data_IF_629493511161
#
_entry.id   IF_629493511161
#
_cell.length_a   1.000
_cell.length_b   1.000
_cell.length_c   1.000
_cell.angle_alpha   90.00
_cell.angle_beta   90.00
_cell.angle_gamma   90.00
#
_symmetry.space_group_name_H-M   'P 1'
#
loop_
_entity.id
_entity.type
_entity.pdbx_description
1 polymer ?
#
# COMPACT_ATOMS: atom_id res chain seq x y z
N UNK A 1 7.01 36.12 -24.60
CA UNK A 1 7.01 34.41 -24.67
C UNK A 1 7.62 34.09 -25.83
N UNK A 2 8.23 33.15 -25.89
CA UNK A 2 9.06 32.89 -26.84
C UNK A 2 8.26 32.14 -28.31
N UNK A 3 8.32 31.88 -29.23
CA UNK A 3 7.41 30.72 -30.42
C UNK A 3 7.16 29.39 -29.58
N UNK A 4 8.64 29.37 -29.26
CA UNK A 4 9.00 27.72 -28.94
C UNK A 4 7.81 27.12 -27.50
N UNK A 5 7.93 28.30 -26.56
CA UNK A 5 7.16 28.41 -25.20
C UNK A 5 5.27 28.02 -25.89
N UNK A 6 5.03 28.94 -27.15
CA UNK A 6 3.58 28.95 -27.07
C UNK A 6 3.60 27.39 -28.03
N UNK A 7 4.03 26.55 -28.51
CA UNK A 7 4.74 25.27 -28.99
C UNK A 7 4.12 24.53 -28.02
N UNK A 8 5.02 23.90 -27.05
CA UNK A 8 4.80 23.37 -25.92
C UNK A 8 3.85 23.46 -25.27
N UNK A 9 3.37 24.56 -24.80
CA UNK A 9 1.97 24.58 -23.90
C UNK A 9 0.98 23.91 -24.92
N UNK A 10 0.98 23.85 -26.33
CA UNK A 10 -0.03 23.32 -27.28
C UNK A 10 0.25 21.97 -27.22
N UNK A 11 1.55 21.54 -27.17
CA UNK A 11 1.49 20.13 -27.37
C UNK A 11 1.53 19.33 -26.05
N UNK A 12 1.85 20.45 -25.01
CA UNK A 12 1.11 19.70 -23.69
C UNK A 12 -0.25 19.52 -23.39
N UNK A 13 -0.92 20.35 -23.57
CA UNK A 13 -2.81 20.51 -23.77
C UNK A 13 -3.31 19.52 -24.89
N UNK A 14 -2.45 18.85 -25.90
CA UNK A 14 -2.97 18.09 -26.74
C UNK A 14 -2.93 16.71 -25.89
N UNK A 15 -1.58 16.56 -25.14
CA UNK A 15 -1.64 15.24 -24.66
C UNK A 15 -1.95 15.07 -23.40
N UNK A 16 -2.48 16.09 -22.71
CA UNK A 16 -2.87 16.12 -21.61
C UNK A 16 -4.60 15.47 -22.12
N UNK A 17 -5.12 16.20 -23.45
CA UNK A 17 -6.25 15.87 -23.76
C UNK A 17 -6.50 14.33 -24.26
N UNK A 18 -5.59 13.98 -25.15
CA UNK A 18 -5.61 12.75 -25.43
C UNK A 18 -5.15 11.49 -23.97
N UNK A 19 -4.59 11.72 -22.98
CA UNK A 19 -4.64 11.36 -21.87
C UNK A 19 -6.04 10.69 -21.44
N UNK A 20 -6.60 11.94 -21.14
CA UNK A 20 -8.38 12.18 -20.71
C UNK A 20 -8.93 11.16 -21.28
N UNK A 21 -8.57 11.54 -22.52
CA UNK A 21 -9.61 10.81 -23.28
C UNK A 21 -9.44 8.97 -23.76
N UNK A 22 -7.95 8.56 -23.35
CA UNK A 22 -7.83 7.36 -22.77
C UNK A 22 -8.07 6.83 -21.65
N UNK A 23 -8.15 7.56 -20.99
CA UNK A 23 -9.23 6.91 -19.52
C UNK A 23 -10.33 6.87 -19.39
N UNK A 24 -11.39 5.62 -19.20
CA UNK A 24 -12.81 5.84 -19.46
C UNK A 24 -13.56 6.73 -18.72
N UNK A 25 -14.29 7.63 -19.12
CA UNK A 25 -15.58 8.68 -18.38
C UNK A 25 -16.44 7.61 -17.84
N UNK A 26 -16.23 6.50 -16.95
CA UNK A 26 -17.56 5.71 -16.53
C UNK A 26 -18.42 5.24 -17.78
N UNK A 27 -18.99 3.74 -17.53
CA UNK A 27 -19.61 3.21 -18.20
C UNK A 27 -20.28 3.20 -19.80
N UNK A 28 -19.85 4.25 -20.53
CA UNK A 28 -20.09 4.18 -22.02
C UNK A 28 -19.07 3.63 -22.63
N UNK A 29 -18.95 2.21 -23.04
CA UNK A 29 -17.97 1.59 -24.16
C UNK A 29 -16.75 1.28 -24.28
N UNK A 30 -16.28 1.11 -23.24
CA UNK A 30 -15.27 0.46 -23.71
C UNK A 30 -14.97 -1.26 -24.52
N UNK A 31 -16.00 -0.97 -25.30
CA UNK A 31 -15.37 -1.85 -26.96
C UNK A 31 -14.43 -1.89 -27.05
N UNK A 32 -13.53 -2.79 -26.50
CA UNK A 32 -12.44 -3.56 -27.44
C UNK A 32 -11.45 -2.68 -27.55
N UNK A 33 -10.50 -1.63 -27.18
CA UNK A 33 -9.19 -1.06 -27.32
C UNK A 33 -7.88 -1.95 -26.76
N UNK A 34 -7.57 -2.70 -27.93
CA UNK A 34 -6.35 -3.43 -27.99
C UNK A 34 -5.29 -2.73 -26.90
N UNK A 35 -4.55 -3.21 -25.89
CA UNK A 35 -3.96 -2.89 -25.07
C UNK A 35 -2.16 -2.21 -25.99
N UNK A 36 -2.25 -2.64 -27.02
CA UNK A 36 -1.11 -2.68 -28.03
C UNK A 36 -1.71 -0.93 -28.63
N UNK A 37 -2.64 -0.66 -28.82
CA UNK A 37 -2.68 0.79 -29.25
C UNK A 37 -2.68 1.58 -28.63
N UNK A 38 -3.15 1.42 -26.87
CA UNK A 38 -2.72 2.05 -25.81
C UNK A 38 -1.60 2.52 -26.25
N UNK A 39 -0.43 1.25 -25.87
CA UNK A 39 0.73 1.80 -25.62
C UNK A 39 1.48 2.25 -26.74
N UNK A 40 0.96 2.36 -27.62
CA UNK A 40 1.86 3.19 -29.13
C UNK A 40 1.43 4.44 -29.36
N UNK A 41 0.12 4.80 -28.90
CA UNK A 41 -0.39 6.30 -27.89
C UNK A 41 -0.08 6.84 -27.12
N UNK A 42 1.00 6.02 -26.34
CA UNK A 42 1.47 6.74 -25.40
C UNK A 42 3.47 6.86 -25.68
N UNK A 43 3.56 6.16 -26.55
CA UNK A 43 5.04 6.07 -27.34
C UNK A 43 4.90 7.62 -27.94
N UNK A 44 3.78 7.55 -29.24
CA UNK A 44 3.38 8.47 -29.45
C UNK A 44 3.31 10.42 -28.52
N UNK A 45 3.00 9.40 -27.63
CA UNK A 45 2.85 10.83 -27.00
C UNK A 45 4.33 11.45 -25.85
N UNK A 46 5.10 10.45 -25.94
CA UNK A 46 6.36 10.28 -25.50
C UNK A 46 7.23 11.48 -26.25
N UNK A 47 7.13 10.84 -27.60
CA UNK A 47 8.54 11.51 -28.50
C UNK A 47 7.96 12.86 -29.14
N UNK A 48 6.79 13.12 -29.10
CA UNK A 48 6.03 14.46 -28.59
C UNK A 48 6.51 15.80 -27.64
N UNK A 49 6.64 14.48 -26.58
CA UNK A 49 6.71 15.79 -25.60
C UNK A 49 8.39 15.69 -25.12
N UNK A 50 8.92 14.87 -25.92
CA UNK A 50 10.87 15.05 -25.87
C UNK A 50 11.40 16.03 -26.81
N UNK A 51 10.43 15.90 -27.96
CA UNK A 51 10.69 16.81 -29.53
C UNK A 51 10.73 18.63 -28.64
N UNK A 52 9.73 18.74 -27.16
CA UNK A 52 9.07 20.11 -26.99
C UNK A 52 9.90 19.80 -25.33
N UNK A 53 11.04 19.78 -24.93
CA UNK A 53 11.37 19.43 -23.91
C UNK A 53 10.30 19.10 -22.43
N UNK A 54 9.49 18.42 -23.01
CA UNK A 54 8.35 17.82 -21.89
C UNK A 54 8.66 17.10 -21.48
N UNK A 55 8.04 15.69 -19.77
CA UNK A 55 7.98 15.35 -19.63
C UNK A 55 6.62 14.33 -19.42
N UNK A 56 6.35 13.60 -20.71
CA UNK A 56 5.54 12.23 -20.15
C UNK A 56 4.95 11.68 -19.01
N UNK A 57 6.35 11.51 -18.15
CA UNK A 57 5.88 10.69 -16.96
C UNK A 57 5.62 11.99 -15.74
N UNK A 58 6.08 13.52 -16.22
CA UNK A 58 5.54 14.67 -15.17
C UNK A 58 4.11 15.02 -15.37
N UNK A 59 3.66 14.60 -16.76
CA UNK A 59 2.25 14.96 -17.15
C UNK A 59 0.89 14.00 -16.67
N UNK A 60 1.49 12.72 -16.99
CA UNK A 60 0.71 11.63 -16.19
C UNK A 60 0.81 11.63 -14.44
N UNK A 61 1.47 12.39 -14.30
CA UNK A 61 1.44 12.57 -12.61
C UNK A 61 0.81 13.96 -11.59
N UNK A 62 0.17 14.74 -12.99
CA UNK A 62 -0.90 15.80 -13.00
C UNK A 62 -1.94 15.82 -12.63
N UNK A 63 -2.50 16.83 -11.73
CA UNK A 63 -4.16 16.64 -11.37
C UNK A 63 -4.88 17.17 -12.36
N UNK A 64 -4.98 16.61 -13.60
CA UNK A 64 -5.38 16.67 -14.68
C UNK A 64 -7.12 16.64 -15.09
N UNK A 65 -7.36 15.46 -14.42
CA UNK A 65 -8.60 15.24 -15.12
C UNK A 65 -9.45 15.10 -13.19
N UNK A 66 -10.30 16.14 -13.75
CA UNK A 66 -11.71 16.21 -11.78
C UNK A 66 -10.64 16.13 -10.79
N UNK A 67 -9.12 17.18 -10.70
CA UNK A 67 -8.50 17.05 -9.19
C UNK A 67 -8.07 15.46 -9.43
N UNK A 68 -7.96 15.04 -10.00
CA UNK A 68 -7.56 13.76 -9.93
C UNK A 68 -6.19 13.29 -10.92
N UNK A 69 -5.03 12.47 -10.75
CA UNK A 69 -4.16 11.63 -11.78
C UNK A 69 -5.01 10.94 -12.81
N UNK A 70 -4.51 10.85 -14.29
CA UNK A 70 -4.48 9.88 -15.13
C UNK A 70 -4.55 8.25 -14.20
N UNK A 71 -3.19 8.09 -13.78
CA UNK A 71 -3.64 7.06 -12.97
C UNK A 71 -4.58 6.21 -11.74
N UNK A 72 -5.28 7.34 -10.93
CA UNK A 72 -6.06 7.14 -10.33
C UNK A 72 -7.57 6.68 -10.96
N UNK A 73 -7.35 7.41 -12.02
CA UNK A 73 -8.88 6.60 -12.69
C UNK A 73 -9.04 5.89 -13.36
N UNK A 74 -7.81 5.79 -13.98
CA UNK A 74 -7.30 4.23 -14.74
C UNK A 74 -7.65 3.02 -13.84
N UNK A 75 -7.65 3.64 -12.43
CA UNK A 75 -7.46 2.28 -11.35
C UNK A 75 -9.23 2.42 -11.16
N UNK A 76 -10.08 3.45 -10.41
CA UNK A 76 -11.24 3.63 -10.38
C UNK A 76 -12.52 3.28 -10.90
N UNK A 77 -11.86 3.54 -12.88
CA UNK A 77 -12.55 3.06 -13.74
C UNK A 77 -12.13 1.67 -14.43
N UNK A 78 -11.54 0.86 -14.08
CA UNK A 78 -11.19 -0.43 -14.51
C UNK A 78 -12.13 -1.19 -14.19
N UNK A 79 -13.01 -2.43 -14.52
CA UNK A 79 -13.63 -2.79 -15.33
C UNK A 79 -13.68 -4.73 -14.42
N UNK A 80 -14.36 -5.18 -14.11
CA UNK A 80 -14.27 -6.38 -13.68
C UNK A 80 -13.82 -7.44 -14.40
N UNK A 81 -14.20 -7.29 -15.81
CA UNK A 81 -13.44 -7.99 -16.79
C UNK A 81 -12.04 -8.32 -17.05
N UNK A 82 -11.79 -6.94 -16.83
CA UNK A 82 -10.53 -6.53 -16.76
C UNK A 82 -9.41 -6.92 -15.58
N UNK A 83 -9.87 -7.73 -14.82
CA UNK A 83 -9.38 -8.16 -13.44
C UNK A 83 -9.11 -9.83 -13.60
N UNK A 84 -9.96 -10.39 -14.70
CA UNK A 84 -10.24 -11.81 -15.48
C UNK A 84 -9.23 -12.22 -16.59
N UNK A 85 -9.02 -10.81 -17.52
CA UNK A 85 -7.96 -11.10 -18.65
C UNK A 85 -6.58 -10.39 -17.90
N UNK A 86 -6.01 -10.45 -17.40
CA UNK A 86 -4.46 -10.64 -16.66
C UNK A 86 -3.88 -12.02 -15.72
N UNK A 87 -4.81 -12.89 -16.31
CA UNK A 87 -4.72 -14.71 -16.28
C UNK A 87 -4.07 -14.70 -18.18
N UNK A 88 -4.56 -13.92 -18.47
CA UNK A 88 -4.12 -13.42 -20.04
C UNK A 88 -2.67 -13.62 -20.86
N UNK A 89 -2.25 -12.41 -19.56
CA UNK A 89 -0.77 -11.68 -19.62
C UNK A 89 -0.96 -10.64 -20.26
N UNK A 90 -1.84 -9.93 -20.92
CA UNK A 90 -2.02 -8.50 -21.81
C UNK A 90 -1.65 -7.61 -20.14
N UNK A 91 -1.07 -6.09 -21.11
CA UNK A 91 -0.72 -5.49 -20.65
C UNK A 91 -1.54 -4.77 -20.28
N UNK A 92 -2.82 -4.28 -19.25
CA UNK A 92 -3.54 -3.56 -18.82
C UNK A 92 -3.29 -2.21 -19.11
N UNK A 93 -4.12 -0.72 -19.78
CA UNK A 93 -3.98 0.16 -19.76
C UNK A 93 -3.50 0.78 -18.21
N UNK A 94 -3.79 0.25 -17.27
CA UNK A 94 -3.08 0.58 -15.87
C UNK A 94 -1.28 0.36 -16.08
N UNK A 95 -1.11 -0.92 -16.74
CA UNK A 95 0.04 -1.40 -16.46
C UNK A 95 0.93 -0.44 -17.97
N UNK A 96 0.57 0.11 -18.81
CA UNK A 96 0.69 0.53 -20.06
C UNK A 96 0.97 2.25 -18.81
N UNK A 97 -0.05 2.85 -18.47
CA UNK A 97 0.42 4.47 -17.68
C UNK A 97 1.58 4.11 -16.64
N UNK A 98 1.74 2.92 -16.08
CA UNK A 98 2.80 2.86 -15.26
C UNK A 98 4.18 2.44 -15.53
N UNK A 99 4.54 2.33 -16.66
CA UNK A 99 5.90 1.85 -17.42
C UNK A 99 6.08 3.61 -18.13
N UNK A 100 5.43 4.16 -18.25
CA UNK A 100 5.36 6.09 -18.56
C UNK A 100 5.70 6.74 -17.65
N UNK A 101 5.11 6.71 -16.25
CA UNK A 101 4.93 7.48 -14.75
C UNK A 101 6.22 6.79 -13.87
N UNK A 102 7.03 6.13 -13.86
CA UNK A 102 8.58 6.00 -13.45
C UNK A 102 9.15 6.93 -13.53
N UNK A 103 10.20 7.49 -12.68
CA UNK A 103 9.63 7.17 -11.06
C UNK A 103 8.40 8.21 -10.70
N UNK A 104 7.34 7.64 -9.08
CA UNK A 104 6.26 8.21 -9.25
C UNK A 104 6.78 9.39 -7.84
N UNK A 105 6.15 9.91 -7.71
CA UNK A 105 6.21 10.86 -6.70
C UNK A 105 5.30 10.71 -5.93
N UNK A 106 5.82 10.77 -4.43
CA UNK A 106 4.46 10.63 -3.22
C UNK A 106 3.40 10.74 -3.29
N UNK A 107 3.19 12.22 -3.83
CA UNK A 107 1.88 12.39 -4.03
C UNK A 107 1.16 11.74 -4.96
N UNK A 108 1.56 11.07 -5.60
CA UNK A 108 0.75 10.32 -6.76
C UNK A 108 1.00 8.53 -6.42
N UNK A 109 1.73 8.64 -5.02
CA UNK A 109 1.38 7.33 -4.48
C UNK A 109 -0.01 7.08 -3.95
N UNK A 110 0.29 8.45 -3.08
CA UNK A 110 -0.75 8.64 -2.33
C UNK A 110 -2.12 8.93 -3.30
N UNK A 111 -1.96 9.49 -4.15
CA UNK A 111 -3.27 9.28 -5.02
C UNK A 111 -3.94 8.08 -5.83
N UNK A 112 -2.61 7.01 -5.82
CA UNK A 112 -2.72 5.64 -5.96
C UNK A 112 -3.30 4.71 -5.14
N UNK A 113 -2.86 4.69 -3.46
CA UNK A 113 -3.60 4.37 -2.67
C UNK A 113 -5.08 4.83 -2.10
N UNK A 114 -5.44 5.80 -2.78
CA UNK A 114 -6.68 6.70 -2.59
C UNK A 114 -7.47 6.18 -3.55
N UNK A 115 -7.44 5.34 -4.76
CA UNK A 115 -7.94 4.88 -5.34
C UNK A 115 -8.07 3.93 -5.81
N UNK A 116 -7.47 2.50 -4.91
CA UNK A 116 -7.32 1.33 -4.16
C UNK A 116 -8.35 1.47 -2.95
N UNK A 117 -8.11 2.42 -2.75
CA UNK A 117 -8.69 2.95 -1.24
C UNK A 117 -10.50 2.93 -1.90
N UNK A 118 -11.11 3.68 -2.55
CA UNK A 118 -12.33 3.68 -3.30
C UNK A 118 -12.70 2.47 -4.06
N UNK A 119 -11.89 1.60 -4.67
CA UNK A 119 -12.53 0.70 -5.40
C UNK A 119 -12.54 -0.57 -4.51
N UNK A 120 -12.18 -0.71 -3.37
CA UNK A 120 -11.66 -1.77 -2.33
C UNK A 120 -10.96 -2.86 -3.02
N UNK A 121 -10.12 -2.54 -3.99
CA UNK A 121 -9.36 -3.50 -4.53
C UNK A 121 -8.07 -3.91 -4.40
N UNK A 122 -8.55 -4.63 -2.99
CA UNK A 122 -6.68 -5.43 -2.45
C UNK A 122 -6.38 -6.32 -3.52
N UNK A 123 -6.67 -6.58 -3.98
CA UNK A 123 -5.45 -7.36 -4.80
C UNK A 123 -4.71 -6.82 -5.79
N UNK A 124 -4.92 -5.63 -6.15
CA UNK A 124 -4.53 -4.44 -7.33
C UNK A 124 -3.78 -3.99 -6.14
N UNK A 125 -3.99 -3.48 -5.37
CA UNK A 125 -2.93 -3.12 -4.30
C UNK A 125 -2.18 -3.68 -3.77
N UNK A 126 -1.96 -5.06 -3.39
CA UNK A 126 -0.97 -5.43 -3.17
C UNK A 126 -0.10 -6.11 -4.52
N UNK A 127 -0.21 -6.05 -5.40
CA UNK A 127 0.39 -6.14 -6.96
C UNK A 127 1.33 -5.55 -7.41
N UNK A 128 -0.08 -3.84 -7.25
CA UNK A 128 1.16 -2.47 -7.15
C UNK A 128 2.45 -2.51 -6.27
N UNK A 129 1.98 -3.30 -4.85
CA UNK A 129 3.56 -2.78 -3.72
C UNK A 129 4.69 -3.74 -4.17
N UNK A 130 3.64 -5.11 -5.07
CA UNK A 130 5.24 -6.01 -6.13
C UNK A 130 5.86 -5.23 -6.72
N UNK A 131 5.33 -4.30 -7.75
CA UNK A 131 6.19 -3.42 -8.54
C UNK A 131 7.03 -2.98 -8.09
N UNK A 132 8.63 -2.51 -8.65
CA UNK A 132 9.80 -2.29 -8.28
C UNK A 132 9.85 -0.53 -8.57
N UNK A 133 8.27 -0.05 -9.66
CA UNK A 133 8.58 0.96 -9.57
C UNK A 133 7.62 1.67 -9.03
N UNK A 134 6.51 1.31 -8.19
CA UNK A 134 5.60 1.63 -7.17
C UNK A 134 6.53 1.94 -6.37
N UNK A 135 7.13 0.16 -4.85
CA UNK A 135 7.30 0.78 -4.22
C UNK A 135 8.90 0.16 -4.00
N UNK A 136 9.96 0.74 -4.58
CA UNK A 136 11.47 0.11 -4.53
C UNK A 136 11.70 0.23 -3.03
N UNK A 137 12.27 -1.30 -3.15
CA UNK A 137 12.42 -1.77 -1.54
C UNK A 137 13.65 -0.89 -1.10
N UNK A 138 13.54 -0.43 -0.01
CA UNK A 138 15.01 0.02 0.81
C UNK A 138 16.07 -0.21 0.17
N UNK A 139 17.03 0.47 -0.11
CA UNK A 139 18.20 0.55 -0.72
C UNK A 139 18.79 -0.54 0.16
N UNK A 140 19.08 -0.52 1.27
CA UNK A 140 19.09 -1.57 2.88
C UNK A 140 18.94 -2.82 2.86
N UNK A 141 17.64 -3.30 2.11
CA UNK A 141 16.43 -4.30 2.13
C UNK A 141 16.97 -4.80 0.87
N UNK A 142 17.38 -4.09 -0.19
CA UNK A 142 17.67 -4.96 -1.40
C UNK A 142 19.02 -5.69 -1.35
N UNK A 143 19.59 -4.95 -0.86
CA UNK A 143 21.04 -5.25 -0.71
C UNK A 143 21.80 -6.62 0.09
N UNK A 144 20.82 -6.70 1.13
CA UNK A 144 20.69 -7.72 2.42
C UNK A 144 20.27 -8.48 2.14
N UNK A 145 18.77 -8.78 1.43
CA UNK A 145 17.50 -9.58 1.56
C UNK A 145 18.43 -10.01 -0.35
N UNK A 146 19.30 -9.70 -1.19
CA UNK A 146 19.12 -9.71 -2.19
C UNK A 146 17.90 -9.54 -3.57
N UNK A 147 18.58 -9.99 -4.64
CA UNK A 147 17.66 -9.59 -5.86
C UNK A 147 16.35 -10.72 -5.63
N UNK A 148 16.26 -11.41 -4.81
CA UNK A 148 15.13 -12.50 -5.18
C UNK A 148 14.43 -12.54 -3.35
N UNK A 149 14.15 -11.36 -3.36
CA UNK A 149 13.47 -11.19 -1.84
C UNK A 149 11.98 -11.48 -2.08
N UNK A 150 11.43 -13.04 -1.77
CA UNK A 150 10.16 -13.35 -1.81
C UNK A 150 8.70 -11.99 -1.24
N UNK A 151 8.57 -11.28 -1.68
CA UNK A 151 7.41 -10.33 -0.66
C UNK A 151 6.84 -10.85 -0.10
N UNK A 152 6.14 -9.85 0.85
CA UNK A 152 5.10 -10.36 2.16
C UNK A 152 3.90 -10.42 1.48
N UNK A 153 3.23 -11.72 1.91
CA UNK A 153 2.30 -11.83 1.53
C UNK A 153 0.84 -11.31 2.78
N UNK A 154 -0.14 -10.69 2.03
CA UNK A 154 -1.22 -10.47 2.87
C UNK A 154 -2.94 -10.79 2.25
N UNK A 155 -3.14 -11.09 3.11
CA UNK A 155 -4.74 -11.58 2.18
C UNK A 155 -5.76 -11.36 3.35
N UNK A 156 -6.85 -10.40 2.73
CA UNK A 156 -8.18 -9.82 3.51
C UNK A 156 -9.14 -10.52 3.23
N UNK A 157 -9.85 -10.73 4.40
CA UNK A 157 -10.82 -11.48 4.34
C UNK A 157 -12.27 -11.05 5.19
N UNK A 158 -13.35 -9.73 4.18
CA UNK A 158 -13.68 -9.28 5.43
C UNK A 158 -15.19 -10.16 5.41
N UNK A 159 -15.99 -10.62 6.84
CA UNK A 159 -16.86 -11.55 6.60
C UNK A 159 -18.46 -10.66 6.55
N UNK A 160 -18.46 -11.50 6.08
CA UNK A 160 -20.09 -11.40 5.65
C UNK A 160 -21.40 -11.69 6.16
N UNK A 161 -21.06 -11.84 7.12
CA UNK A 161 -22.27 -11.37 8.22
C UNK A 161 -22.03 -10.65 9.09
N UNK A 162 -20.74 -9.98 9.42
CA UNK A 162 -20.59 -9.08 10.03
C UNK A 162 -20.04 -7.66 9.07
N UNK A 163 -20.72 -6.81 8.96
CA UNK A 163 -20.98 -5.57 8.24
C UNK A 163 -18.93 -4.78 8.85
N UNK A 164 -18.76 -4.95 9.85
CA UNK A 164 -17.89 -4.36 10.71
C UNK A 164 -15.99 -5.32 11.27
N UNK A 165 -16.67 -6.51 11.17
CA UNK A 165 -15.48 -7.51 11.07
C UNK A 165 -14.85 -7.69 10.03
N UNK A 166 -13.15 -7.83 10.01
CA UNK A 166 -12.34 -8.38 8.98
C UNK A 166 -11.01 -9.18 9.70
N UNK A 167 -10.89 -9.93 8.92
CA UNK A 167 -9.41 -10.70 8.83
C UNK A 167 -8.06 -10.32 7.81
N UNK A 168 -7.04 -10.44 8.13
CA UNK A 168 -5.92 -10.45 7.44
C UNK A 168 -5.17 -11.32 8.02
N UNK A 169 -4.87 -12.07 7.20
CA UNK A 169 -3.69 -13.00 6.90
C UNK A 169 -2.66 -12.63 6.80
N UNK A 170 -1.37 -12.82 7.43
CA UNK A 170 -0.29 -12.29 6.90
C UNK A 170 0.85 -12.94 7.13
N UNK A 171 1.83 -13.17 5.76
CA UNK A 171 2.86 -14.14 5.73
C UNK A 171 3.94 -12.99 5.87
N UNK A 172 5.07 -13.12 6.46
CA UNK A 172 6.50 -11.94 6.46
C UNK A 172 7.34 -12.79 6.39
N UNK A 173 8.38 -12.63 4.84
CA UNK A 173 9.33 -13.80 4.88
C UNK A 173 10.38 -12.75 5.20
N UNK A 174 11.66 -13.75 5.63
CA UNK A 174 13.16 -13.34 6.10
C UNK A 174 12.94 -12.37 7.07
N UNK A 175 11.69 -12.64 8.43
CA UNK A 175 11.25 -11.50 9.62
C UNK A 175 12.11 -11.74 10.23
N UNK A 176 12.77 -12.27 11.00
CA UNK A 176 14.20 -11.99 11.87
C UNK A 176 15.11 -11.41 10.95
N UNK A 177 15.49 -11.29 10.20
CA UNK A 177 16.88 -11.24 9.51
C UNK A 177 16.24 -9.64 9.68
N UNK A 178 14.95 -9.40 8.66
CA UNK A 178 14.70 -7.94 8.65
C UNK A 178 14.65 -7.25 9.75
N UNK A 179 13.86 -7.86 11.00
CA UNK A 179 13.89 -6.81 12.26
C UNK A 179 15.31 -6.83 12.58
N UNK A 180 16.45 -7.37 12.71
CA UNK A 180 17.65 -7.19 13.14
C UNK A 180 18.68 -5.96 12.03
N UNK A 181 18.22 -6.18 10.76
CA UNK A 181 18.60 -5.06 9.74
C UNK A 181 18.25 -3.44 9.78
N UNK A 182 16.54 -3.99 9.83
CA UNK A 182 16.08 -2.87 8.43
C UNK A 182 15.36 -2.04 10.37
N UNK A 183 15.21 -2.67 11.30
CA UNK A 183 14.67 -2.22 12.24
C UNK A 183 12.92 -2.27 12.19
N UNK A 184 12.30 -2.45 11.32
CA UNK A 184 11.32 -1.96 10.94
C UNK A 184 10.72 -2.89 9.93
N UNK A 185 9.22 -3.32 9.76
CA UNK A 185 8.60 -4.28 8.82
C UNK A 185 7.54 -3.38 8.82
N UNK A 186 6.43 -3.29 7.73
CA UNK A 186 5.30 -3.00 7.65
C UNK A 186 4.86 -3.75 6.28
N UNK A 187 3.32 -4.04 6.94
CA UNK A 187 2.50 -4.35 6.28
C UNK A 187 1.17 -3.34 6.17
N UNK A 188 0.62 -3.41 4.62
CA UNK A 188 0.19 -2.15 4.33
C UNK A 188 -1.30 -2.94 3.51
N UNK A 189 -2.35 -2.72 4.16
CA UNK A 189 -3.88 -3.39 3.22
C UNK A 189 -5.03 -2.94 3.85
N UNK A 190 -5.86 -3.02 2.39
CA UNK A 190 -7.40 -2.49 2.60
C UNK A 190 -8.22 -3.01 3.19
N UNK A 191 -8.56 -2.43 4.37
CA UNK A 191 -10.06 -3.46 5.01
C UNK A 191 -10.69 -3.18 5.72
N UNK A 192 -12.08 -3.00 4.68
CA UNK A 192 -13.42 -2.05 5.69
C UNK A 192 -13.53 -0.65 5.27
N UNK A 193 -12.95 -0.51 4.11
CA UNK A 193 -13.14 0.58 3.56
C UNK A 193 -11.90 2.16 4.24
N UNK A 194 -10.93 1.24 4.94
CA UNK A 194 -9.77 1.75 5.70
C UNK A 194 -8.30 1.04 5.16
N UNK A 195 -7.30 2.17 4.88
CA UNK A 195 -6.01 1.30 4.91
C UNK A 195 -5.49 1.87 5.70
N UNK A 196 -5.09 0.58 6.73
CA UNK A 196 -4.11 -0.30 7.62
C UNK A 196 -2.29 -0.60 7.12
N UNK A 197 -1.77 0.10 8.57
CA UNK A 197 -0.52 -0.06 8.85
C UNK A 197 -0.27 -0.90 9.90
N UNK A 198 0.30 -2.14 9.80
CA UNK A 198 0.84 -3.17 10.78
C UNK A 198 2.57 -3.40 10.31
N UNK A 199 2.87 -2.59 11.43
CA UNK A 199 4.46 -2.51 11.75
C UNK A 199 5.04 -3.06 12.51
N UNK A 200 6.00 -4.09 12.42
CA UNK A 200 6.44 -4.78 13.60
C UNK A 200 8.03 -3.68 13.51
N UNK A 201 8.62 -3.07 14.84
CA UNK A 201 9.49 -2.31 14.71
C UNK A 201 10.48 -2.22 15.98
N UNK A 202 11.76 -1.92 16.55
CA UNK A 202 12.46 -1.54 17.10
C UNK A 202 12.35 -0.99 17.92
N UNK A 203 11.80 -0.32 18.98
CA UNK A 203 11.97 1.20 19.69
C UNK A 203 13.37 1.72 19.47
N UNK A 204 13.20 3.11 19.09
CA UNK A 204 14.20 3.62 18.59
C UNK A 204 14.01 4.78 20.38
N UNK A 205 15.58 5.65 20.26
CA UNK A 205 15.98 6.54 21.52
C UNK A 205 15.03 7.65 21.38
N UNK A 206 13.64 7.45 21.86
CA UNK A 206 12.50 8.49 21.42
C UNK A 206 12.33 9.22 22.97
N UNK A 207 11.97 10.74 22.89
CA UNK A 207 12.12 11.42 23.64
C UNK A 207 10.50 11.56 24.44
N UNK A 208 9.85 10.54 24.32
CA UNK A 208 8.24 10.41 25.00
C UNK A 208 8.70 9.48 26.00
N UNK A 209 8.08 10.08 27.36
CA UNK A 209 8.45 9.40 28.47
C UNK A 209 7.64 7.99 28.40
N UNK A 210 6.58 7.39 27.79
CA UNK A 210 5.62 6.92 27.84
C UNK A 210 6.44 5.91 26.67
N UNK A 211 7.32 5.80 25.60
CA UNK A 211 7.47 5.21 24.95
C UNK A 211 8.53 3.81 25.38
N UNK A 212 8.21 2.91 24.93
CA UNK A 212 8.97 1.75 24.84
C UNK A 212 10.72 1.45 25.29
N UNK A 213 11.52 0.55 25.73
CA UNK A 213 13.00 0.90 26.16
C UNK A 213 13.81 0.86 24.73
N UNK A 214 14.44 2.10 24.59
CA UNK A 214 15.26 1.92 23.19
C UNK A 214 15.71 -0.08 23.15
N UNK A 215 15.79 -0.38 21.97
CA UNK A 215 15.84 -1.72 21.21
C UNK A 215 14.95 -3.01 21.72
N UNK A 216 13.87 -2.25 21.88
CA UNK A 216 12.49 -3.24 22.46
C UNK A 216 11.92 -3.48 20.80
N UNK A 217 11.57 -4.37 20.84
CA UNK A 217 10.55 -5.17 19.93
C UNK A 217 9.19 -4.21 19.99
N UNK A 218 8.39 -3.91 19.19
CA UNK A 218 7.16 -3.99 19.17
C UNK A 218 6.32 -4.15 18.01
N UNK A 219 5.26 -4.45 18.38
CA UNK A 219 4.40 -4.00 16.92
C UNK A 219 3.11 -2.71 17.23
N UNK A 220 3.13 -2.31 15.99
CA UNK A 220 2.34 -1.48 16.27
C UNK A 220 1.02 -1.32 14.70
N UNK A 221 0.10 -0.82 14.78
CA UNK A 221 -1.59 -0.58 14.28
C UNK A 221 -1.75 1.06 13.79
N UNK A 222 -1.47 1.21 12.82
CA UNK A 222 -1.93 2.77 12.50
C UNK A 222 -3.21 2.96 11.31
N UNK A 223 -3.60 4.08 11.08
CA UNK A 223 -4.82 4.28 9.99
C UNK A 223 -3.96 4.69 8.67
N UNK A 224 -3.73 4.49 8.02
CA UNK A 224 -3.17 5.69 6.83
C UNK A 224 -3.74 6.51 6.26
N UNK A 225 -2.89 7.36 5.40
CA UNK A 225 -3.65 8.40 4.74
C UNK A 225 -5.34 8.22 4.29
N UNK A 226 -5.80 9.50 4.06
CA UNK A 226 -7.57 9.12 2.99
C UNK A 226 -8.41 8.13 3.79
N UNK A 227 -7.81 7.06 4.64
CA UNK A 227 -8.36 6.34 5.67
C UNK A 227 -9.18 7.15 7.03
N UNK A 228 -10.75 6.50 7.05
CA UNK A 228 -12.17 7.28 7.93
C UNK A 228 -11.40 7.27 9.56
N UNK A 229 -11.49 8.14 10.11
CA UNK A 229 -11.46 7.93 11.37
C UNK A 229 -12.22 6.60 12.24
N UNK A 230 -11.17 5.48 13.25
CA UNK A 230 -12.76 4.49 13.75
C UNK A 230 -12.01 4.11 14.96
N UNK A 231 -12.83 3.10 15.94
CA UNK A 231 -12.59 3.00 17.02
C UNK A 231 -12.45 1.51 16.42
N UNK A 232 -11.33 0.71 17.16
CA UNK A 232 -10.89 -0.75 17.00
C UNK A 232 -11.32 -1.54 18.11
N UNK A 233 -11.61 -2.16 18.11
CA UNK A 233 -11.67 -3.88 18.81
C UNK A 233 -10.40 -4.81 18.22
N UNK A 234 -9.55 -4.90 18.34
CA UNK A 234 -8.56 -6.08 17.54
C UNK A 234 -7.27 -6.55 18.26
N UNK A 235 -7.27 -7.65 17.65
CA UNK A 235 -5.80 -8.87 17.97
C UNK A 235 -5.04 -9.48 17.05
N UNK A 236 -3.76 -9.49 17.23
CA UNK A 236 -2.92 -10.37 16.62
C UNK A 236 -2.75 -11.19 17.25
N UNK A 237 -2.81 -12.44 16.12
CA UNK A 237 -2.54 -14.07 16.96
C UNK A 237 -1.05 -14.21 15.84
N UNK A 238 -0.16 -15.02 16.46
CA UNK A 238 0.11 -15.79 16.18
C UNK A 238 0.96 -17.09 16.55
N UNK A 239 0.61 -17.95 15.40
CA UNK A 239 0.44 -19.04 15.38
C UNK A 239 1.91 -19.81 16.07
N UNK A 240 2.01 -20.70 16.78
CA UNK A 240 3.20 -21.69 16.57
C UNK A 240 3.55 -22.21 15.79
N UNK A 241 4.60 -22.97 14.80
CA UNK A 241 4.86 -23.64 13.88
C UNK A 241 4.55 -25.35 14.26
N UNK A 242 4.70 -25.64 15.46
CA UNK A 242 4.71 -27.01 15.78
C UNK A 242 3.92 -27.19 16.39
N UNK A 243 2.97 -26.36 17.08
CA UNK A 243 2.17 -26.88 18.04
C UNK A 243 0.79 -26.08 17.63
N UNK A 244 -0.17 -26.65 18.52
CA UNK A 244 -1.43 -26.02 18.51
C UNK A 244 -1.52 -24.95 19.16
N UNK A 245 -0.58 -24.04 20.06
CA UNK A 245 -0.46 -22.99 20.48
C UNK A 245 -0.63 -21.67 19.61
N UNK A 246 -0.90 -20.82 20.63
CA UNK A 246 -0.32 -19.07 19.69
C UNK A 246 -0.24 -18.03 20.80
N UNK A 247 0.68 -16.89 20.17
CA UNK A 247 0.48 -15.55 20.64
C UNK A 247 -0.50 -14.74 20.37
N UNK A 248 -1.48 -14.09 21.62
CA UNK A 248 -2.15 -13.49 21.36
C UNK A 248 -1.95 -12.06 21.37
N UNK A 249 -2.01 -11.27 20.98
CA UNK A 249 -1.78 -9.78 21.50
C UNK A 249 -2.81 -8.96 21.04
N UNK A 250 -3.24 -8.19 22.48
CA UNK A 250 -4.59 -7.15 21.84
C UNK A 250 -3.78 -6.66 21.47
N UNK A 251 -5.08 -5.64 20.67
CA UNK A 251 -4.40 -3.96 19.86
C UNK A 251 -5.64 -3.13 19.63
N UNK A 252 -6.68 -2.56 20.86
CA UNK A 252 -7.95 -2.07 20.83
C UNK A 252 -7.17 -0.77 21.10
N UNK A 253 -8.58 -0.58 20.88
CA UNK A 253 -8.43 1.65 21.17
C UNK A 253 -9.89 2.02 21.87
N UNK A 254 -9.78 2.48 23.26
CA UNK A 254 -11.07 3.13 23.20
C UNK A 254 -11.45 4.46 22.70
N UNK A 255 -10.79 4.90 22.27
CA UNK A 255 -10.81 6.37 21.66
C UNK A 255 -10.34 6.00 19.91
N UNK A 256 -10.81 7.50 19.22
CA UNK A 256 -10.80 7.16 17.83
C UNK A 256 -8.81 7.02 17.18
N UNK A 257 -9.01 5.74 16.26
CA UNK A 257 -7.92 6.02 15.98
C UNK A 257 -7.83 6.75 14.02
N UNK A 258 -6.94 7.54 14.67
CA UNK A 258 -6.83 8.67 13.40
C UNK A 258 -5.57 8.19 12.40
N UNK A 259 -5.36 8.90 10.84
CA UNK A 259 -4.35 8.63 10.33
C UNK A 259 -3.40 9.56 11.53
N UNK A 260 -1.97 9.06 10.64
CA UNK A 260 -0.60 9.95 10.99
C UNK A 260 -0.77 11.60 10.99
N UNK A 261 -1.20 11.52 9.82
CA UNK A 261 -1.17 12.75 9.17
C UNK A 261 -2.19 14.22 9.55
N UNK A 262 -3.11 13.26 10.09
CA UNK A 262 -4.08 14.10 10.97
C UNK A 262 -3.51 15.39 12.08
N UNK A 263 -4.36 16.52 12.40
CA UNK A 263 -3.72 17.29 13.01
C UNK A 263 -4.21 16.63 14.73
N UNK A 264 -2.98 17.08 15.63
CA UNK A 264 -3.28 16.77 17.20
C UNK A 264 -4.59 16.99 17.72
N UNK A 265 -5.40 16.33 18.16
CA UNK A 265 -6.54 16.91 19.04
C UNK A 265 -6.22 15.59 19.95
N UNK A 266 -6.40 16.22 21.43
CA UNK A 266 -5.87 14.97 22.52
C UNK A 266 -6.80 14.16 22.78
N UNK A 267 -7.87 13.88 21.96
CA UNK A 267 -8.99 12.98 21.87
C UNK A 267 -8.84 11.80 20.99
N UNK A 268 -7.71 12.15 20.04
CA UNK A 268 -7.43 10.97 19.07
C UNK A 268 -6.24 9.90 19.66
N UNK A 269 -5.69 8.60 19.11
CA UNK A 269 -5.28 7.90 19.10
C UNK A 269 -4.54 7.88 17.26
N UNK A 270 -3.01 8.54 17.38
CA UNK A 270 -2.45 7.82 16.20
C UNK A 270 -2.02 6.61 15.20
N UNK A 271 -1.68 5.85 16.68
CA UNK A 271 -0.91 4.53 16.73
C UNK A 271 -0.88 3.98 18.14
N UNK A 272 -1.75 2.16 18.01
CA UNK A 272 -1.55 1.68 19.24
C UNK A 272 -0.28 0.92 18.80
N UNK A 273 0.42 0.88 20.05
CA UNK A 273 2.03 0.63 20.14
C UNK A 273 2.20 -0.38 21.42
N UNK A 274 2.16 -2.02 21.00
CA UNK A 274 2.45 -2.40 22.16
C UNK A 274 4.04 -3.37 21.82
N UNK A 275 5.01 -3.43 23.23
CA UNK A 275 6.30 -3.94 23.51
C UNK A 275 5.77 -5.53 23.29
N UNK A 276 6.78 -6.19 22.61
CA UNK A 276 6.73 -7.77 22.48
C UNK A 276 7.21 -8.11 24.10
N UNK A 277 8.54 -7.34 24.61
CA UNK A 277 9.09 -7.66 25.75
C UNK A 277 8.22 -8.23 26.97
N UNK A 278 7.00 -7.29 27.12
CA UNK A 278 6.52 -7.01 28.48
C UNK A 278 5.87 -8.31 28.78
N UNK A 279 5.07 -9.29 27.42
CA UNK A 279 4.29 -10.31 26.90
C UNK A 279 5.11 -11.82 27.32
N UNK A 280 6.33 -11.95 28.24
CA UNK A 280 6.71 -13.01 28.48
C UNK A 280 7.27 -13.76 27.46
N UNK A 281 6.27 -14.48 26.38
CA UNK A 281 6.02 -15.18 25.18
C UNK A 281 7.09 -14.70 23.82
N UNK A 282 5.96 -13.20 23.76
CA UNK A 282 6.23 -12.67 22.66
C UNK A 282 7.68 -12.18 22.48
N UNK A 283 8.70 -12.30 23.81
CA UNK A 283 10.14 -12.04 23.51
C UNK A 283 10.56 -13.13 22.76
N UNK A 284 9.86 -14.40 22.69
CA UNK A 284 10.70 -15.12 21.64
C UNK A 284 10.78 -15.11 20.50
N UNK A 285 10.12 -13.96 20.06
CA UNK A 285 10.53 -13.52 18.59
C UNK A 285 11.60 -13.02 17.60
N UNK A 286 12.57 -12.42 18.70
CA UNK A 286 14.01 -12.17 18.44
C UNK A 286 14.75 -13.53 18.39
N UNK A 287 14.45 -13.96 19.15
CA UNK A 287 15.51 -15.26 19.56
C UNK A 287 15.55 -16.36 18.49
N UNK A 288 16.73 -17.13 17.49
CA UNK A 288 16.94 -17.99 17.11
C UNK A 288 16.08 -19.11 17.75
N UNK A 289 15.52 -19.79 16.57
CA UNK A 289 14.57 -20.76 16.85
C UNK A 289 13.48 -20.56 17.65
N UNK A 290 12.80 -19.89 17.40
CA UNK A 290 11.54 -19.06 18.13
C UNK A 290 10.70 -20.14 17.50
N UNK A 291 9.79 -20.56 18.26
CA UNK A 291 8.14 -21.39 17.92
C UNK A 291 7.36 -20.79 16.79
N UNK A 292 7.86 -19.14 16.79
CA UNK A 292 6.67 -19.00 15.78
C UNK A 292 7.00 -18.31 14.90
N UNK A 293 8.56 -18.60 14.36
CA UNK A 293 9.46 -18.42 12.85
C UNK A 293 9.71 -20.24 12.23
N UNK A 294 9.03 -19.44 10.89
CA UNK A 294 8.99 -20.90 9.75
C UNK A 294 9.92 -21.37 9.76
N UNK A 295 10.43 -22.53 9.38
CA UNK A 295 11.90 -23.18 8.91
C UNK A 295 12.19 -22.25 7.51
N UNK A 296 11.86 -21.18 6.90
CA UNK A 296 11.75 -20.91 5.92
C UNK A 296 12.62 -19.42 6.52
N UNK A 297 12.07 -19.18 7.60
CA UNK A 297 12.30 -17.65 7.89
C UNK A 297 11.24 -16.83 7.91
N UNK A 298 9.69 -17.47 7.91
CA UNK A 298 8.82 -16.49 7.93
C UNK A 298 8.19 -16.55 8.76
N UNK A 299 7.52 -15.32 9.24
CA UNK A 299 6.09 -15.27 10.22
C UNK A 299 5.07 -15.24 9.89
N UNK A 300 3.95 -16.28 10.62
CA UNK A 300 2.85 -16.10 10.16
C UNK A 300 1.93 -15.28 10.95
N UNK A 301 1.10 -14.81 10.57
CA UNK A 301 0.21 -13.98 11.72
C UNK A 301 -1.08 -13.64 11.33
N UNK A 302 -2.05 -13.42 12.19
CA UNK A 302 -3.44 -12.96 11.55
C UNK A 302 -3.55 -12.20 12.39
N UNK A 303 -4.50 -10.79 11.71
CA UNK A 303 -4.75 -10.01 12.72
C UNK A 303 -6.70 -10.13 12.70
N UNK A 304 -7.08 -10.09 13.30
CA UNK A 304 -8.28 -10.22 13.31
C UNK A 304 -9.13 -8.63 14.40
N UNK A 305 -10.13 -7.72 13.59
CA UNK A 305 -10.23 -6.95 13.91
C UNK A 305 -11.76 -6.74 13.52
N UNK A 306 -12.55 -5.86 14.51
CA UNK A 306 -13.72 -4.96 14.39
C UNK A 306 -13.73 -3.72 14.44
N UNK A 307 -14.60 -3.39 13.85
CA UNK A 307 -14.65 -1.66 13.99
C UNK A 307 -15.85 -1.60 15.15
N UNK A 308 -16.14 -0.54 15.93
CA UNK A 308 -17.18 -0.45 17.03
C UNK A 308 -17.70 0.76 16.36
N UNK A 309 -18.69 1.54 16.46
CA UNK A 309 -19.31 2.94 15.94
C UNK A 309 -18.90 3.81 16.57
N UNK A 310 -18.56 4.66 16.10
CA UNK A 310 -18.40 5.87 17.30
C UNK A 310 -19.44 6.22 18.00
N UNK A 311 -19.49 6.32 19.45
CA UNK A 311 -20.29 6.47 20.57
C UNK A 311 -20.37 7.81 20.65
#
# INVERSE_FOLDING_TARGET
MSPQARQARQVRNTVLSIIKDLVPRGSETTGGRDPTDIRSILESCSEACASYSLSLSQLLQEKSIAAHTPLYWAIVNRTPDDRRDEEAGGPDLLTCLLSFTAPLRPSTVSEVHLACLHTLDQELFRRLKMSPDFAPLSGTDQMLLGATTIPDDVVVENSNRDNVAFTANLTITQFQKRMRVSKRIEVEFIARGRMWRLAFKVSQKNHDYNAPPPGTWCVSLSLMENSPPTVLDSKLIIPQVLSSGSLSIPMSTSKQLVPLEMFDDYNNVKEILIPLTGNGVAGTLEHAGSLYIGPDDSLKARFEARLAKPG
#
